data_IF_682805629151
#
_entry.id   IF_682805629151
#
_cell.length_a   1.000
_cell.length_b   1.000
_cell.length_c   1.000
_cell.angle_alpha   90.00
_cell.angle_beta   90.00
_cell.angle_gamma   90.00
#
_symmetry.space_group_name_H-M   'P 1'
#
loop_
_entity.id
_entity.type
_entity.pdbx_description
1 polymer ?
#
# COMPACT_ATOMS: atom_id res chain seq x y z
N UNK A 1 -6.95 6.04 -4.49
CA UNK A 1 -6.35 7.02 -5.14
C UNK A 1 -6.42 6.60 -6.88
N UNK A 2 -7.41 7.03 -7.83
CA UNK A 2 -7.77 6.56 -9.10
C UNK A 2 -8.08 4.84 -8.91
N UNK A 3 -7.04 3.64 -8.83
CA UNK A 3 -7.80 2.46 -9.03
C UNK A 3 -8.13 1.86 -7.83
N UNK A 4 -8.32 2.60 -6.11
CA UNK A 4 -9.33 1.95 -5.61
C UNK A 4 -10.55 2.67 -5.98
N UNK A 5 -10.80 3.69 -6.63
CA UNK A 5 -12.03 4.81 -7.24
C UNK A 5 -12.45 3.92 -8.30
N UNK A 6 -11.78 3.49 -9.20
CA UNK A 6 -12.81 2.61 -10.14
C UNK A 6 -12.77 1.54 -9.47
N UNK A 7 -12.57 1.15 -8.65
CA UNK A 7 -12.46 -0.42 -7.87
C UNK A 7 -13.34 -0.27 -7.20
N UNK A 8 -14.07 0.67 -6.66
CA UNK A 8 -15.60 1.10 -5.89
C UNK A 8 -17.01 0.86 -7.10
N UNK A 9 -16.86 1.05 -8.29
CA UNK A 9 -17.72 1.32 -9.30
C UNK A 9 -17.97 -0.47 -9.43
N UNK A 10 -17.40 -1.69 -9.14
CA UNK A 10 -17.80 -3.00 -9.08
C UNK A 10 -16.44 -3.75 -9.19
N UNK A 11 -15.03 -3.54 -9.89
CA UNK A 11 -13.82 -4.57 -9.85
C UNK A 11 -12.95 -5.33 -8.88
N UNK A 12 -13.80 -4.32 -7.51
CA UNK A 12 -13.21 -5.42 -6.50
C UNK A 12 -13.96 -6.55 -6.31
N UNK A 13 -15.54 -7.02 -6.23
CA UNK A 13 -16.30 -8.11 -6.93
C UNK A 13 -16.08 -8.97 -8.02
N UNK A 14 -15.54 -8.10 -9.16
CA UNK A 14 -15.71 -8.54 -10.25
C UNK A 14 -13.98 -9.55 -11.19
N UNK A 15 -13.28 -8.92 -10.70
CA UNK A 15 -11.75 -9.09 -10.85
C UNK A 15 -10.68 -9.46 -9.63
N UNK A 16 -10.77 -11.07 -9.65
CA UNK A 16 -10.04 -11.82 -7.92
C UNK A 16 -8.29 -10.87 -7.76
N UNK A 17 -7.26 -10.02 -8.72
CA UNK A 17 -6.33 -9.73 -8.58
C UNK A 17 -6.81 -7.77 -8.48
N UNK A 18 -7.54 -8.00 -8.17
CA UNK A 18 -7.90 -6.23 -8.30
C UNK A 18 -7.41 -5.02 -6.48
N UNK A 19 -7.76 -6.07 -5.84
CA UNK A 19 -7.39 -5.65 -4.43
C UNK A 19 -5.91 -5.82 -4.93
N UNK A 20 -5.17 -6.60 -4.84
CA UNK A 20 -3.35 -6.94 -5.52
C UNK A 20 -2.98 -5.68 -5.79
N UNK A 21 -3.80 -5.12 -6.97
CA UNK A 21 -3.06 -4.32 -7.74
C UNK A 21 -3.39 -2.79 -7.34
N UNK A 22 -4.84 -2.31 -6.55
CA UNK A 22 -4.38 -1.47 -5.46
C UNK A 22 -3.62 -1.35 -4.13
N UNK A 23 -3.20 -2.46 -3.88
CA UNK A 23 -2.35 -2.80 -2.56
C UNK A 23 -0.54 -2.25 -3.58
N UNK A 24 -0.86 -3.01 -4.38
CA UNK A 24 0.80 -2.73 -5.25
C UNK A 24 0.56 -0.66 -5.46
N UNK A 25 -0.38 -0.71 -6.11
CA UNK A 25 -0.06 0.71 -6.50
C UNK A 25 -0.31 1.74 -5.48
N UNK A 26 -1.03 1.35 -4.46
CA UNK A 26 -0.90 2.35 -2.89
C UNK A 26 0.49 2.25 -2.43
N UNK A 27 0.74 1.18 -2.25
CA UNK A 27 2.66 1.05 -1.51
C UNK A 27 3.20 1.65 -2.27
N UNK A 28 3.42 1.94 -3.76
CA UNK A 28 4.49 2.46 -4.72
C UNK A 28 4.19 4.16 -4.56
N UNK A 29 3.00 4.74 -4.32
CA UNK A 29 3.19 5.88 -4.05
C UNK A 29 3.61 6.38 -2.69
N UNK A 30 3.66 5.52 -1.45
CA UNK A 30 3.95 5.63 -0.13
C UNK A 30 5.25 5.41 -0.03
N UNK A 31 5.65 4.38 -1.02
CA UNK A 31 7.29 3.80 -0.93
C UNK A 31 7.91 4.99 -1.87
N UNK A 32 7.58 5.72 -2.82
CA UNK A 32 7.82 7.06 -3.25
C UNK A 32 8.51 8.09 -2.49
N UNK A 33 7.53 8.49 -1.72
CA UNK A 33 7.06 9.47 -0.91
C UNK A 33 8.30 9.49 0.05
N UNK A 34 8.58 7.86 1.38
CA UNK A 34 9.27 7.73 1.74
C UNK A 34 10.55 7.64 2.06
N UNK A 35 10.95 7.45 0.25
CA UNK A 35 12.32 7.05 -0.91
C UNK A 35 12.53 8.23 -0.68
N UNK A 36 12.23 9.17 -1.75
CA UNK A 36 12.12 10.95 -2.36
C UNK A 36 12.48 11.50 -0.57
N UNK A 37 11.90 11.42 0.40
CA UNK A 37 11.73 12.10 1.49
C UNK A 37 13.07 11.33 2.71
N UNK A 38 14.00 9.67 2.45
CA UNK A 38 14.87 9.84 2.80
C UNK A 38 16.22 10.38 2.12
N UNK A 39 16.29 10.15 0.80
CA UNK A 39 17.14 10.81 0.02
C UNK A 39 17.26 11.73 0.19
N UNK A 40 16.60 12.81 0.17
CA UNK A 40 16.83 14.44 0.69
C UNK A 40 17.19 14.36 2.40
N UNK A 41 16.75 14.04 2.94
CA UNK A 41 17.51 13.45 4.46
C UNK A 41 19.15 12.80 4.59
N UNK A 42 19.42 12.03 3.54
CA UNK A 42 20.88 12.04 3.41
C UNK A 42 20.92 10.37 4.37
N UNK A 43 19.42 10.04 4.30
CA UNK A 43 19.54 8.17 4.71
C UNK A 43 19.15 7.58 3.92
N UNK A 44 19.89 6.02 4.21
CA UNK A 44 19.28 5.01 3.60
C UNK A 44 17.58 5.00 3.04
N UNK A 45 17.20 5.06 2.51
CA UNK A 45 15.87 4.42 1.87
C UNK A 45 15.11 3.27 2.15
N UNK A 46 16.34 2.00 2.11
CA UNK A 46 16.01 0.97 2.07
C UNK A 46 14.88 0.60 3.46
N UNK A 47 15.64 0.21 4.79
CA UNK A 47 15.10 0.22 5.48
C UNK A 47 13.59 1.21 6.17
N UNK A 48 13.71 2.05 5.75
CA UNK A 48 12.83 2.91 5.91
C UNK A 48 11.51 2.91 5.03
N UNK A 49 11.89 2.66 3.55
CA UNK A 49 10.12 2.26 2.88
C UNK A 49 9.93 1.19 3.27
N UNK A 50 10.96 0.42 3.67
CA UNK A 50 10.01 -1.02 4.26
C UNK A 50 9.80 -1.05 5.26
N UNK A 51 10.01 -0.38 6.73
CA UNK A 51 9.61 -0.16 7.45
C UNK A 51 7.72 0.36 7.94
N UNK A 52 8.00 1.95 6.93
CA UNK A 52 6.93 2.38 6.41
C UNK A 52 5.50 1.70 5.62
N UNK A 53 6.43 0.94 5.05
CA UNK A 53 5.32 -0.06 4.09
C UNK A 53 4.45 -0.73 4.73
N UNK A 54 5.50 -1.51 5.67
CA UNK A 54 4.80 -2.77 6.17
C UNK A 54 3.89 -2.36 7.37
N UNK A 55 4.21 -0.68 8.33
CA UNK A 55 4.01 -0.88 9.46
C UNK A 55 2.16 -0.51 8.74
N UNK A 56 2.64 0.77 8.07
CA UNK A 56 1.32 1.39 7.41
C UNK A 56 0.14 0.32 6.74
N UNK A 57 0.73 -0.53 5.94
CA UNK A 57 -0.13 -1.50 5.77
C UNK A 57 -0.44 -2.39 6.44
N UNK A 58 0.14 -3.01 7.71
CA UNK A 58 -0.56 -3.71 8.65
C UNK A 58 -1.58 -2.70 9.28
N UNK A 59 -1.36 -1.33 9.70
CA UNK A 59 -2.18 -0.59 10.45
C UNK A 59 -3.57 -0.30 9.76
N UNK A 60 -3.16 -0.62 8.43
CA UNK A 60 -4.11 -0.20 7.33
C UNK A 60 -5.40 -1.50 7.41
N UNK A 61 -5.10 -3.26 7.35
CA UNK A 61 -5.18 -4.01 7.63
C UNK A 61 -6.12 -3.61 8.93
N UNK A 62 -5.94 -3.55 10.27
CA UNK A 62 -6.72 -3.23 11.28
C UNK A 62 -7.55 -2.49 11.10
N UNK A 63 -7.33 -1.24 10.60
CA UNK A 63 -9.01 -0.15 10.27
C UNK A 63 -9.64 -1.26 9.54
N UNK A 64 -9.52 -1.81 8.59
CA UNK A 64 -10.56 -2.67 7.39
C UNK A 64 -11.06 -3.08 8.76
N UNK A 65 -10.28 -4.22 9.57
CA UNK A 65 -10.56 -5.22 10.41
C UNK A 65 -11.86 -4.66 11.74
N UNK A 66 -11.42 -3.48 11.59
CA UNK A 66 -12.31 -2.14 13.01
C UNK A 66 -13.07 -1.72 12.20
N UNK A 67 -13.53 -1.09 10.98
CA UNK A 67 -14.76 -0.88 10.02
C UNK A 67 -15.59 -2.51 9.60
N UNK A 68 -14.97 -3.29 9.38
CA UNK A 68 -16.34 -4.80 9.10
C UNK A 68 -16.71 -5.35 10.62
N UNK A 69 -15.70 -5.39 11.45
CA UNK A 69 -16.72 -5.46 12.56
C UNK A 69 -17.40 -4.27 13.19
N UNK A 70 -17.09 -3.64 12.95
CA UNK A 70 -18.22 -2.20 13.68
C UNK A 70 -19.49 -2.44 12.86
N UNK A 71 -19.20 -2.45 11.33
CA UNK A 71 -20.84 -2.59 10.42
C UNK A 71 -21.71 -3.89 10.61
N UNK A 72 -20.91 -4.81 11.44
CA UNK A 72 -21.58 -6.46 11.42
C UNK A 72 -21.96 -5.88 12.57
N UNK A 73 -22.10 -5.14 13.40
CA UNK A 73 -22.53 -4.73 14.80
C UNK A 73 -23.64 -3.89 14.32
N UNK A 74 -24.12 -3.01 13.53
CA UNK A 74 -24.54 -2.37 13.19
C UNK A 74 -25.62 -2.59 11.88
N UNK A 75 -25.29 -4.12 11.47
CA UNK A 75 -26.29 -4.58 10.37
C UNK A 75 -26.66 -3.76 9.13
N UNK A 76 -25.11 -3.27 8.79
CA UNK A 76 -24.41 -2.15 7.97
C UNK A 76 -24.10 -3.22 6.83
N UNK A 77 -23.88 -3.03 5.58
CA UNK A 77 -22.93 -3.66 4.54
C UNK A 77 -21.90 -3.12 4.87
N UNK A 78 -20.61 -4.02 4.86
CA UNK A 78 -19.45 -3.30 4.79
C UNK A 78 -19.11 -2.94 3.70
N UNK A 79 -18.37 -1.84 3.83
CA UNK A 79 -18.49 -1.03 2.55
C UNK A 79 -16.22 -1.67 2.03
N UNK A 80 -16.08 -2.18 3.07
CA UNK A 80 -14.85 -2.90 2.72
C UNK A 80 -15.26 -4.32 3.73
N UNK A 81 -14.28 -5.43 2.75
CA UNK A 81 -14.55 -6.70 2.74
C UNK A 81 -13.95 -7.01 3.36
N UNK A 82 -13.23 -7.52 4.66
CA UNK A 82 -12.42 -8.51 4.95
C UNK A 82 -12.24 -9.64 4.92
N UNK A 83 -11.52 -10.54 3.63
CA UNK A 83 -11.33 -11.63 3.63
C UNK A 83 -10.76 -12.68 4.32
N UNK A 84 -9.67 -12.37 5.42
CA UNK A 84 -9.17 -12.61 6.71
C UNK A 84 -7.75 -12.74 6.33
N UNK A 85 -7.19 -13.68 7.62
CA UNK A 85 -5.44 -13.74 7.77
C UNK A 85 -4.94 -13.60 6.30
N UNK A 86 -5.14 -14.99 5.77
CA UNK A 86 -4.22 -14.84 4.18
C UNK A 86 -4.53 -14.37 3.10
N UNK A 87 -5.71 -12.99 3.34
CA UNK A 87 -5.95 -11.85 2.59
C UNK A 87 -5.00 -11.08 3.02
N UNK A 88 -5.15 -10.41 4.46
CA UNK A 88 -4.05 -9.45 5.07
C UNK A 88 -2.64 -9.98 4.82
N UNK A 89 -1.88 -11.16 4.44
CA UNK A 89 -0.65 -11.50 4.46
C UNK A 89 -0.72 -11.34 2.81
N UNK A 90 -1.51 -11.54 2.13
CA UNK A 90 -1.21 -11.21 0.37
C UNK A 90 -1.35 -9.79 0.08
N UNK A 91 -1.97 -9.24 1.08
CA UNK A 91 -1.52 -7.87 0.91
C UNK A 91 -0.61 -7.19 1.47
N UNK A 92 -0.05 -7.20 2.39
CA UNK A 92 1.72 -6.78 2.45
C UNK A 92 2.46 -7.48 1.90
N UNK A 93 2.34 -8.71 0.74
CA UNK A 93 3.05 -8.83 -0.35
C UNK A 93 3.02 -7.99 -1.36
N UNK A 94 1.77 -7.78 -1.49
CA UNK A 94 1.78 -6.78 -2.54
C UNK A 94 2.03 -5.33 -2.48
N UNK A 95 1.83 -5.31 -0.98
CA UNK A 95 2.71 -3.55 -0.49
C UNK A 95 4.33 -3.97 -0.93
N UNK A 96 4.74 -4.87 -0.01
CA UNK A 96 5.92 -5.14 -0.61
C UNK A 96 6.80 -5.49 -2.21
N UNK A 97 5.94 -5.59 -3.00
CA UNK A 97 6.06 -5.63 -4.42
C UNK A 97 6.47 -4.37 -4.80
N UNK A 98 5.07 -3.67 -4.23
CA UNK A 98 5.20 -1.94 -4.46
C UNK A 98 6.30 -0.73 -4.37
N UNK A 99 6.57 -1.38 -3.00
CA UNK A 99 7.50 -1.19 -1.70
C UNK A 99 9.11 -1.32 -2.88
N UNK A 100 9.09 -2.87 -3.12
CA UNK A 100 10.81 -3.40 -3.89
C UNK A 100 10.70 -2.46 -5.65
N UNK A 101 9.34 -2.06 -6.09
CA UNK A 101 9.68 -2.00 -7.49
C UNK A 101 9.78 0.08 -7.34
N UNK A 102 9.54 0.11 -6.21
CA UNK A 102 10.11 1.66 -5.78
C UNK A 102 11.97 1.95 -5.62
N UNK A 103 12.08 0.31 -4.91
CA UNK A 103 13.52 0.62 -4.18
C UNK A 103 14.46 0.40 -5.55
N UNK A 104 14.13 -0.38 -6.14
CA UNK A 104 14.62 -0.78 -7.60
C UNK A 104 14.94 0.14 -8.54
N UNK A 105 13.91 1.02 -8.96
CA UNK A 105 13.62 2.22 -9.54
C UNK A 105 13.66 3.57 -9.56
N UNK A 106 13.46 3.81 -8.28
CA UNK A 106 13.45 5.52 -7.40
C UNK A 106 14.54 6.09 -8.17
N UNK A 107 16.36 5.80 -8.16
CA UNK A 107 17.16 6.70 -8.60
C UNK A 107 16.64 7.23 -10.17
N UNK A 108 15.91 6.57 -11.24
CA UNK A 108 15.68 6.82 -11.91
C UNK A 108 14.42 7.24 -12.56
N UNK A 109 13.61 7.39 -11.82
CA UNK A 109 12.45 7.56 -12.18
C UNK A 109 12.34 8.58 -11.36
N UNK A 110 12.27 8.82 -9.91
CA UNK A 110 12.39 10.04 -9.15
C UNK A 110 13.20 10.99 -8.97
N UNK A 111 14.45 10.84 -9.89
CA UNK A 111 15.00 11.78 -10.44
C UNK A 111 15.97 12.22 -9.59
N UNK A 112 15.82 11.47 -8.06
CA UNK A 112 16.55 12.26 -6.17
C UNK A 112 18.20 11.88 -6.96
N UNK A 113 18.28 12.72 -7.81
CA UNK A 113 19.86 13.24 -7.81
C UNK A 113 20.48 13.56 -6.29
N UNK A 114 20.53 12.88 -5.23
CA UNK A 114 21.22 13.62 -4.35
C UNK A 114 22.72 13.76 -4.82
N UNK A 115 22.72 15.14 -4.85
CA UNK A 115 23.58 16.00 -4.53
C UNK A 115 25.08 15.32 -4.06
N UNK A 116 26.15 14.90 -5.23
CA UNK A 116 27.48 14.61 -5.46
C UNK A 116 27.90 15.72 -6.48
N UNK A 117 28.27 17.02 -5.40
CA UNK A 117 28.70 18.55 -5.71
C UNK A 117 29.35 18.85 -4.49
#
# INVERSE_FOLDING_TARGET
>A
MVTHAVGMLGPYDDVWWWDHLTHTHSSSILAGIVYVASRRKGRNPGPRVIAAVVSLGLAWELVEYAIHATAKRLELEPILVTYGPKDTFLDIVFDLIGALLVLAFGDRVLGVHAANE
#
